data_IF_058858544824
#
_entry.id   IF_058858544824
#
_cell.length_a   1.000
_cell.length_b   1.000
_cell.length_c   1.000
_cell.angle_alpha   90.00
_cell.angle_beta   90.00
_cell.angle_gamma   90.00
#
_symmetry.space_group_name_H-M   'P 1'
#
loop_
_entity.id
_entity.type
_entity.pdbx_description
1 polymer ?
#
# COMPACT_ATOMS: atom_id res chain seq x y z
N UNK A 1 -1.34 2.89 -23.56
CA UNK A 1 -2.47 3.62 -23.23
C UNK A 1 -2.27 3.53 -21.77
N UNK A 2 -1.92 4.47 -20.43
CA UNK A 2 -1.23 4.56 -19.35
C UNK A 2 -2.35 4.63 -18.13
N UNK A 3 -2.99 2.52 -18.42
CA UNK A 3 -4.73 2.90 -17.72
C UNK A 3 -4.36 2.59 -16.06
N UNK A 4 -3.06 2.17 -16.09
CA UNK A 4 -3.11 2.25 -14.42
C UNK A 4 -2.41 3.36 -13.74
N UNK A 5 -1.29 4.20 -14.68
CA UNK A 5 -0.93 5.43 -13.70
C UNK A 5 -1.21 5.73 -13.08
N UNK A 6 -1.38 6.15 -11.83
CA UNK A 6 -1.41 7.56 -10.87
C UNK A 6 -3.50 6.57 -10.56
N UNK A 7 -3.57 5.09 -10.51
CA UNK A 7 -4.27 4.50 -9.38
C UNK A 7 -3.94 3.89 -8.44
N UNK A 8 -4.47 3.18 -7.33
CA UNK A 8 -4.23 2.39 -6.62
C UNK A 8 -4.44 1.38 -6.92
N UNK A 9 -4.35 0.61 -6.12
CA UNK A 9 -4.46 -1.00 -6.79
C UNK A 9 -3.52 -2.08 -5.68
N UNK A 10 -4.41 -3.43 -5.89
CA UNK A 10 -3.49 -4.18 -4.70
C UNK A 10 -2.79 -5.34 -5.94
N UNK A 11 -2.19 -5.89 -5.54
CA UNK A 11 -1.08 -6.77 -6.36
C UNK A 11 -1.03 -8.48 -5.42
N UNK A 12 -2.06 -9.08 -4.96
CA UNK A 12 -2.62 -10.30 -4.58
C UNK A 12 -1.43 -11.68 -5.23
N UNK A 13 -0.22 -11.27 -5.23
CA UNK A 13 0.93 -12.20 -5.91
C UNK A 13 1.29 -13.29 -4.42
N UNK A 14 1.03 -14.13 -5.07
CA UNK A 14 2.15 -16.00 -4.81
C UNK A 14 3.08 -16.29 -5.04
N UNK A 15 4.00 -17.11 -4.61
CA UNK A 15 4.94 -17.77 -5.21
C UNK A 15 4.49 -18.74 -6.16
N UNK A 16 3.11 -19.52 -5.97
CA UNK A 16 2.80 -19.96 -6.98
C UNK A 16 2.07 -19.47 -8.11
N UNK A 17 1.82 -18.08 -8.13
CA UNK A 17 1.70 -17.38 -9.83
C UNK A 17 2.71 -17.49 -10.54
N UNK A 18 4.03 -17.35 -9.43
CA UNK A 18 5.03 -17.66 -10.49
C UNK A 18 5.91 -15.90 -10.22
N UNK A 19 7.03 -15.97 -10.64
CA UNK A 19 8.13 -15.12 -10.16
C UNK A 19 8.53 -14.24 -11.42
N UNK A 20 7.96 -14.64 -12.97
CA UNK A 20 7.99 -14.23 -13.67
C UNK A 20 6.80 -12.79 -14.30
N UNK A 21 6.25 -12.84 -13.12
CA UNK A 21 5.45 -12.07 -13.25
C UNK A 21 5.82 -10.32 -12.30
N UNK A 22 6.97 -10.68 -11.66
CA UNK A 22 7.94 -9.81 -11.19
C UNK A 22 9.11 -9.54 -11.50
N UNK A 23 9.52 -7.81 -12.03
CA UNK A 23 10.56 -7.67 -12.42
C UNK A 23 12.21 -8.70 -11.91
N UNK A 24 12.61 -9.20 -12.45
CA UNK A 24 14.02 -10.02 -11.25
C UNK A 24 15.08 -9.41 -10.65
N UNK A 25 15.02 -8.39 -10.25
CA UNK A 25 15.70 -7.60 -9.29
C UNK A 25 15.15 -7.30 -8.17
N UNK A 26 13.88 -7.41 -8.24
CA UNK A 26 12.50 -6.81 -7.43
C UNK A 26 12.21 -7.64 -6.48
N UNK A 27 12.46 -9.17 -7.11
CA UNK A 27 11.12 -10.53 -6.65
C UNK A 27 11.78 -10.66 -5.27
N UNK A 28 13.20 -10.87 -5.13
CA UNK A 28 13.18 -10.89 -3.51
C UNK A 28 12.77 -9.72 -2.35
N UNK A 29 13.08 -8.59 -2.34
CA UNK A 29 12.30 -7.38 -1.44
C UNK A 29 10.95 -7.61 -1.97
N UNK A 30 10.14 -8.35 -3.11
CA UNK A 30 8.85 -7.40 -3.12
C UNK A 30 8.25 -9.33 -2.18
N UNK A 31 8.72 -10.30 -2.49
CA UNK A 31 8.41 -11.35 -1.16
C UNK A 31 8.58 -11.06 0.14
N UNK A 32 9.72 -10.12 0.36
CA UNK A 32 9.94 -9.57 2.09
C UNK A 32 8.89 -9.17 2.49
N UNK A 33 8.29 -8.03 1.55
CA UNK A 33 7.67 -7.32 1.72
C UNK A 33 6.39 -8.45 1.71
N UNK A 34 5.91 -9.13 1.55
CA UNK A 34 4.51 -9.97 1.65
C UNK A 34 3.25 -9.07 0.81
N UNK A 35 3.42 -9.25 -0.18
CA UNK A 35 2.36 -8.11 -0.65
C UNK A 35 0.81 -7.92 -0.80
N UNK A 36 0.22 -9.29 -0.62
CA UNK A 36 -1.01 -9.39 -0.45
C UNK A 36 -1.72 -8.57 0.85
N UNK A 37 -2.59 -7.84 0.25
CA UNK A 37 -3.85 -7.18 0.51
C UNK A 37 -3.21 -5.80 0.94
N UNK A 38 -1.65 -5.18 0.13
CA UNK A 38 -1.29 -3.97 0.21
C UNK A 38 -1.47 -3.62 -0.40
N UNK A 39 -1.64 -1.75 -0.03
CA UNK A 39 -2.68 -1.24 -1.35
C UNK A 39 -1.12 -0.30 -1.85
N UNK A 40 -1.02 -0.10 -2.89
CA UNK A 40 -0.22 0.42 -3.84
C UNK A 40 -0.41 1.50 -4.86
N UNK A 41 0.42 2.45 -4.95
CA UNK A 41 0.05 3.45 -5.95
C UNK A 41 0.83 2.60 -7.02
N UNK A 42 0.37 3.08 -8.47
CA UNK A 42 1.23 2.52 -9.71
C UNK A 42 0.96 4.57 -9.83
N UNK A 43 2.78 4.20 -10.11
CA UNK A 43 3.39 5.27 -10.57
C UNK A 43 3.85 5.88 -11.84
N UNK A 44 3.65 4.64 -12.35
CA UNK A 44 4.99 4.70 -13.71
C UNK A 44 4.25 3.07 -14.08
N UNK A 45 4.66 3.09 -15.63
CA UNK A 45 4.67 1.62 -16.61
C UNK A 45 6.29 1.79 -17.55
N UNK A 46 7.18 1.15 -17.39
CA UNK A 46 8.11 0.97 -17.64
C UNK A 46 8.68 -0.48 -18.58
N UNK A 47 9.09 -0.78 -19.70
CA UNK A 47 9.14 -1.99 -20.44
C UNK A 47 7.94 -2.96 -20.52
N UNK A 48 6.92 -2.73 -20.12
CA UNK A 48 5.36 -3.55 -19.68
C UNK A 48 5.71 -3.75 -18.56
N UNK A 49 6.31 -3.05 -17.41
CA UNK A 49 6.05 -3.62 -15.94
C UNK A 49 5.45 -2.24 -15.63
N UNK A 50 4.61 -2.28 -14.50
CA UNK A 50 3.77 -1.24 -13.47
C UNK A 50 4.87 -1.10 -12.64
N UNK A 51 5.09 -0.03 -12.20
CA UNK A 51 5.86 0.22 -11.43
C UNK A 51 4.82 1.00 -10.04
N UNK A 52 5.01 0.14 -8.87
CA UNK A 52 4.11 0.34 -7.54
C UNK A 52 4.99 0.76 -6.49
N UNK A 53 4.68 1.79 -5.59
CA UNK A 53 5.29 2.31 -4.90
C UNK A 53 4.45 1.69 -3.57
N UNK A 54 4.94 1.52 -2.18
CA UNK A 54 4.72 1.10 -0.82
C UNK A 54 5.41 2.33 -0.11
N UNK A 55 5.24 3.07 0.46
CA UNK A 55 6.16 3.77 1.14
C UNK A 55 7.35 4.40 0.31
N UNK A 56 8.46 4.16 1.03
CA UNK A 56 9.63 4.36 0.07
C UNK A 56 10.10 3.70 -1.07
N UNK A 57 9.81 2.42 -0.64
CA UNK A 57 10.13 1.32 -1.74
C UNK A 57 9.02 1.35 -3.26
N UNK A 58 9.79 1.02 -4.46
CA UNK A 58 8.96 0.43 -5.62
C UNK A 58 9.65 -0.77 -6.47
N UNK A 59 8.55 -1.35 -6.74
CA UNK A 59 8.67 -2.81 -6.99
C UNK A 59 7.98 -2.44 -8.52
N UNK A 60 8.85 -3.24 -9.77
CA UNK A 60 8.33 -3.23 -10.83
C UNK A 60 7.44 -4.78 -11.15
N UNK A 61 6.31 -4.54 -11.45
CA UNK A 61 5.07 -5.62 -12.12
C UNK A 61 4.85 -6.45 -13.50
N UNK A 62 4.37 -6.92 -13.48
CA UNK A 62 3.49 -7.06 -14.67
C UNK A 62 2.08 -6.73 -14.26
N UNK A 63 1.09 -6.37 -15.20
CA UNK A 63 -0.04 -6.03 -15.14
C UNK A 63 -1.49 -7.22 -14.69
N UNK A 64 -0.68 -8.41 -15.05
CA UNK A 64 -1.71 -9.12 -15.03
C UNK A 64 -2.78 -9.47 -13.18
N UNK A 65 -1.90 -9.34 -12.42
CA UNK A 65 -2.45 -9.29 -11.44
C UNK A 65 -2.67 -8.26 -10.28
N UNK A 66 -2.64 -7.10 -11.19
CA UNK A 66 -3.01 -5.36 -10.48
C UNK A 66 -4.74 -5.09 -10.58
N UNK A 67 -4.94 -5.46 -9.22
CA UNK A 67 -6.73 -4.84 -8.99
C UNK A 67 -7.08 -3.51 -8.63
N UNK A 68 -7.20 -2.42 -9.22
CA UNK A 68 -7.89 -0.96 -8.91
C UNK A 68 -8.38 -1.05 -7.81
N UNK A 69 -8.25 -0.39 -6.90
CA UNK A 69 -8.89 -0.18 -5.90
C UNK A 69 -9.23 1.77 -5.37
N UNK A 70 -9.99 1.99 -4.58
CA UNK A 70 -10.44 3.21 -3.91
C UNK A 70 -8.55 3.79 -3.57
N UNK A 71 -8.94 4.89 -3.95
CA UNK A 71 -7.47 6.06 -3.13
C UNK A 71 -7.51 5.46 -1.99
N UNK A 72 -6.21 5.51 -1.14
CA UNK A 72 -6.27 5.79 0.34
C UNK A 72 -6.33 7.56 0.74
N UNK A 73 -6.81 7.85 1.68
CA UNK A 73 -7.03 8.96 2.76
C UNK A 73 -5.41 9.66 2.59
N UNK A 74 -5.07 8.80 3.46
CA UNK A 74 -3.77 9.05 3.40
C UNK A 74 -2.51 8.29 2.59
N UNK A 75 -1.67 8.90 3.07
CA UNK A 75 -0.08 8.01 2.19
C UNK A 75 0.68 7.34 3.29
N UNK A 76 1.60 6.50 2.58
CA UNK A 76 2.43 5.95 4.27
C UNK A 76 3.45 7.13 4.20
N UNK A 77 3.56 7.20 5.37
CA UNK A 77 4.72 8.27 6.28
C UNK A 77 3.89 10.15 6.32
N UNK A 78 2.31 9.55 6.24
CA UNK A 78 1.69 11.29 6.38
C UNK A 78 2.02 10.73 7.87
N UNK A 79 1.64 12.52 8.70
CA UNK A 79 1.03 12.08 9.79
C UNK A 79 -0.01 12.16 10.33
N UNK A 80 -0.83 11.83 11.09
CA UNK A 80 -2.10 11.58 11.42
C UNK A 80 -2.53 11.88 13.40
N UNK A 81 -3.28 12.33 13.68
CA UNK A 81 -3.79 12.54 14.88
C UNK A 81 -5.15 11.23 14.95
N UNK A 82 -5.40 10.67 15.81
CA UNK A 82 -6.75 10.05 16.30
C UNK A 82 -8.20 11.17 16.72
N UNK A 83 -8.76 10.54 15.78
CA UNK A 83 -10.74 11.52 16.09
C UNK A 83 -10.66 11.35 17.93
N UNK A 84 -10.58 10.05 18.18
CA UNK A 84 -10.53 10.17 19.81
C UNK A 84 -9.35 10.76 20.86
N UNK A 85 -8.20 10.86 20.01
CA UNK A 85 -7.70 11.30 21.41
C UNK A 85 -6.21 12.02 19.93
N UNK A 86 -6.60 13.36 20.05
CA UNK A 86 -6.22 14.19 19.14
C UNK A 86 -4.35 15.15 19.74
N UNK A 87 -4.05 14.38 20.97
CA UNK A 87 -3.03 14.92 21.81
C UNK A 87 -1.76 14.31 21.35
N UNK A 88 -1.67 12.74 20.87
CA UNK A 88 -0.43 12.32 20.17
C UNK A 88 -0.66 12.62 18.74
N UNK A 89 0.61 12.54 17.97
CA UNK A 89 0.81 12.56 16.35
C UNK A 89 1.65 10.76 16.25
N UNK A 90 0.54 10.68 15.11
CA UNK A 90 0.88 9.21 14.68
C UNK A 90 1.06 9.51 13.15
N UNK A 91 2.29 8.51 12.64
CA UNK A 91 2.29 8.51 11.29
C UNK A 91 1.85 7.26 10.99
N UNK A 92 1.35 7.55 9.42
CA UNK A 92 0.78 6.13 8.69
C UNK A 92 2.42 5.12 8.45
N UNK A 93 2.07 3.79 8.88
CA UNK A 93 3.41 2.97 8.52
C UNK A 93 2.61 2.01 7.03
N UNK A 94 1.41 1.82 7.47
CA UNK A 94 1.25 0.94 6.14
C UNK A 94 -0.50 1.02 5.75
N UNK A 95 -0.26 0.66 4.46
CA UNK A 95 -2.22 0.74 3.86
C UNK A 95 -2.61 -0.90 3.30
N UNK A 96 -3.27 -1.37 4.06
CA UNK A 96 -3.96 -2.37 3.92
C UNK A 96 -5.22 -2.28 3.29
N UNK A 97 -5.84 -3.60 2.50
CA UNK A 97 -7.32 -3.20 2.10
C UNK A 97 -8.20 -4.26 2.68
N UNK A 98 -8.99 -3.81 3.54
CA UNK A 98 -10.19 -4.21 4.25
C UNK A 98 -11.01 -5.45 3.09
N UNK A 99 -11.05 -6.15 2.65
CA UNK A 99 -11.49 -7.20 1.46
C UNK A 99 -13.34 -7.21 1.96
N UNK A 100 -14.07 -6.72 3.18
CA UNK A 100 -15.12 -7.08 3.43
C UNK A 100 -15.63 -6.23 2.94
N UNK A 101 -15.20 -4.93 3.72
CA UNK A 101 -15.53 -3.40 3.33
C UNK A 101 -15.47 -2.81 2.28
N UNK A 102 -14.31 -2.93 1.27
CA UNK A 102 -13.52 -2.33 0.32
C UNK A 102 -13.28 -1.28 0.44
N UNK A 103 -12.55 -0.77 1.78
CA UNK A 103 -11.83 0.40 1.80
C UNK A 103 -10.46 0.27 2.66
N UNK A 104 -9.57 0.95 2.15
CA UNK A 104 -8.72 1.20 2.74
C UNK A 104 -8.38 0.72 4.31
N UNK A 105 -7.48 0.34 5.14
CA UNK A 105 -7.10 -0.20 6.62
C UNK A 105 -5.38 0.73 6.57
N UNK A 106 -5.71 1.66 8.03
CA UNK A 106 -4.43 1.98 8.43
C UNK A 106 -4.09 1.36 9.23
N UNK A 107 -2.44 1.21 9.31
CA UNK A 107 -1.84 0.65 10.84
C UNK A 107 -0.31 2.15 11.17
N UNK A 108 -0.73 2.92 12.53
CA UNK A 108 0.12 4.11 12.79
C UNK A 108 1.39 3.26 13.52
N UNK A 109 2.61 4.25 13.12
CA UNK A 109 3.31 4.00 14.80
C UNK A 109 2.77 5.37 15.87
N UNK A 110 2.98 5.03 16.68
CA UNK A 110 3.02 6.59 18.11
C UNK A 110 4.46 6.80 18.42
N UNK A 111 5.30 7.85 18.58
CA UNK A 111 6.10 7.71 19.27
C UNK A 111 7.08 6.62 18.78
N UNK A 112 7.40 6.08 17.24
CA UNK A 112 8.19 5.10 17.20
C UNK A 112 7.40 3.35 16.83
N UNK A 113 6.58 3.80 18.15
CA UNK A 113 6.16 1.97 18.48
C UNK A 113 4.75 2.29 17.31
N UNK A 114 4.61 1.15 16.24
CA UNK A 114 3.62 0.39 15.67
C UNK A 114 2.67 -0.21 17.07
N UNK A 115 1.58 0.61 16.45
CA UNK A 115 0.07 0.21 17.16
C UNK A 115 -0.54 -0.97 15.81
N UNK A 116 -1.17 -2.13 16.93
CA UNK A 116 -1.78 -3.57 16.40
C UNK A 116 -2.93 -3.34 16.28
N UNK A 117 -3.62 -2.09 16.48
CA UNK A 117 -5.28 -1.56 15.97
C UNK A 117 -4.99 -0.93 14.75
N UNK A 118 -6.10 -1.18 13.98
CA UNK A 118 -6.37 -0.98 12.33
C UNK A 118 -7.25 -0.07 13.01
N UNK A 119 -6.76 0.87 12.04
CA UNK A 119 -7.54 2.80 11.80
C UNK A 119 -8.26 2.65 10.22
N UNK A 120 -9.48 3.28 10.62
CA UNK A 120 -10.22 3.91 9.08
C UNK A 120 -10.16 5.35 8.85
N UNK A 121 -10.71 5.83 8.18
CA UNK A 121 -10.46 7.10 7.58
C UNK A 121 -10.71 8.22 8.56
N UNK A 122 -12.10 7.36 9.28
CA UNK A 122 -12.75 8.18 9.85
C UNK A 122 -11.87 7.81 11.55
N UNK A 123 -11.51 7.21 11.84
CA UNK A 123 -10.73 7.31 13.17
C UNK A 123 -9.40 8.57 12.95
N UNK A 124 -8.73 8.96 11.49
CA UNK A 124 -7.89 9.53 11.37
C UNK A 124 -8.69 11.24 11.00
N UNK A 125 -7.14 11.84 11.34
CA UNK A 125 -6.98 13.25 10.67
C UNK A 125 -6.03 13.56 10.53
N UNK A 126 -5.27 14.34 9.87
CA UNK A 126 -4.56 14.67 8.43
C UNK A 126 -3.97 15.96 9.86
N UNK A 127 -2.63 15.98 9.92
CA UNK A 127 -1.79 17.35 10.84
C UNK A 127 -1.23 17.82 10.01
#
# INVERSE_FOLDING_TARGET
MKKFINSWGLYPWFIEDGEYLIFPKDIESFKKLSPYGKVFRCIDEVDGYLVLKYGNETFRVKSDLYKIVDAPFFEIGCNVKLVKDNTQVGTIEEIQWHQKNKVPMYYISINGKQKSTRYFNEDLIAT
#
